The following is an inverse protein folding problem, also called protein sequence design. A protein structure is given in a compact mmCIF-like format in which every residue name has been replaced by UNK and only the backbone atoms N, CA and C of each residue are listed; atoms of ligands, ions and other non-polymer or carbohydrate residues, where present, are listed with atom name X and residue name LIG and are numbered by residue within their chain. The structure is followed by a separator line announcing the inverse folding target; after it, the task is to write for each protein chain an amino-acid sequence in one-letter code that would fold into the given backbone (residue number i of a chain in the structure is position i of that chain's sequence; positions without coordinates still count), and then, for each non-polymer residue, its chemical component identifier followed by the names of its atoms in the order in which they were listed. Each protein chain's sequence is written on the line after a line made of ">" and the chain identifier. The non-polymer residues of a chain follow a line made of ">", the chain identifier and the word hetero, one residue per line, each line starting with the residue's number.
data_IF_290866261818
#
_entry.id   IF_290866261818
#
_cell.length_a   1.000
_cell.length_b   1.000
_cell.length_c   1.000
_cell.angle_alpha   90.00
_cell.angle_beta   90.00
_cell.angle_gamma   90.00
#
_symmetry.space_group_name_H-M   'P 1'
#
loop_
_entity.id
_entity.type
_entity.pdbx_description
1 polymer ?
#
# COMPACT_ATOMS: atom_id res chain seq x y z
N UNK A 1 -29.41 -2.61 8.44
CA UNK A 1 -29.00 -3.34 7.97
C UNK A 1 -28.41 -2.83 6.41
N UNK A 2 -27.34 -2.50 6.51
CA UNK A 2 -26.70 -1.97 4.75
C UNK A 2 -26.83 -2.56 3.61
N UNK A 3 -27.11 -1.93 2.81
CA UNK A 3 -27.52 -2.78 1.83
C UNK A 3 -26.31 -3.21 0.67
N UNK A 4 -26.51 -4.23 0.16
CA UNK A 4 -26.01 -4.80 -0.74
C UNK A 4 -25.71 -3.95 -1.96
N UNK A 5 -24.73 -3.04 -1.95
CA UNK A 5 -24.34 -2.31 -2.77
C UNK A 5 -23.71 -3.31 -4.10
N UNK A 6 -24.36 -3.82 -5.52
CA UNK A 6 -23.79 -4.55 -6.01
C UNK A 6 -22.75 -4.14 -6.68
N UNK A 7 -21.28 -4.83 -6.70
CA UNK A 7 -19.54 -4.33 -6.73
C UNK A 7 -19.91 -4.07 -8.08
N UNK A 8 -20.18 -3.45 -8.77
CA UNK A 8 -19.81 -3.30 -10.40
C UNK A 8 -18.99 -2.96 -10.96
N UNK A 9 -17.97 -3.47 -9.90
CA UNK A 9 -16.21 -2.74 -11.09
C UNK A 9 -15.39 -3.89 -10.09
N UNK A 10 -14.28 -4.35 -10.56
CA UNK A 10 -13.72 -5.58 -9.92
C UNK A 10 -12.45 -4.29 -9.11
N UNK A 11 -12.38 -3.01 -9.50
CA UNK A 11 -11.99 -2.16 -8.91
C UNK A 11 -12.74 -1.70 -7.25
N UNK A 12 -13.57 -1.75 -7.13
CA UNK A 12 -14.54 -1.41 -5.92
C UNK A 12 -14.26 -2.24 -4.51
N UNK A 13 -14.10 -3.52 -5.19
CA UNK A 13 -14.30 -4.84 -4.97
C UNK A 13 -12.56 -4.52 -4.09
N UNK A 14 -11.61 -4.30 -4.67
CA UNK A 14 -10.28 -4.68 -4.21
C UNK A 14 -9.99 -3.32 -3.56
N UNK A 15 -10.79 -2.02 -3.91
CA UNK A 15 -10.74 -0.59 -2.48
C UNK A 15 -11.62 -0.83 -0.92
N UNK A 16 -12.22 -1.98 -1.10
CA UNK A 16 -13.01 -1.78 0.21
C UNK A 16 -11.99 -3.00 1.08
N UNK A 17 -11.65 -4.03 0.39
CA UNK A 17 -10.72 -4.94 0.43
C UNK A 17 -9.33 -3.94 1.20
N UNK A 18 -8.89 -2.70 0.78
CA UNK A 18 -7.60 -1.81 1.00
C UNK A 18 -8.46 -1.00 2.25
N UNK A 19 -8.88 -0.65 2.07
CA UNK A 19 -9.85 -0.47 3.77
C UNK A 19 -9.71 -1.09 4.54
N UNK A 20 -10.88 -2.69 4.47
CA UNK A 20 -10.63 -3.61 5.62
C UNK A 20 -8.65 -3.36 6.45
N UNK A 21 -8.31 -3.90 5.66
CA UNK A 21 -6.60 -4.03 5.66
C UNK A 21 -6.08 -3.17 6.66
N UNK A 22 -6.53 -1.97 6.36
CA UNK A 22 -5.93 -0.46 6.85
C UNK A 22 -6.53 -0.11 8.01
N UNK A 23 -7.57 -0.54 8.43
CA UNK A 23 -8.09 -1.11 10.01
C UNK A 23 -7.69 -1.88 10.75
N UNK A 24 -7.61 -3.19 10.16
CA UNK A 24 -6.59 -4.24 10.68
C UNK A 24 -5.07 -3.64 11.00
N UNK A 25 -4.59 -2.95 10.35
CA UNK A 25 -2.92 -2.25 10.20
C UNK A 25 -3.54 -1.33 11.76
N UNK A 26 -4.08 -0.71 11.92
CA UNK A 26 -3.89 0.32 12.64
C UNK A 26 -4.91 -0.07 13.86
N UNK A 27 -5.59 -1.10 14.08
CA UNK A 27 -5.33 -1.66 15.46
C UNK A 27 -4.63 -2.58 15.71
N UNK A 28 -3.99 -3.15 15.19
CA UNK A 28 -2.28 -3.77 15.42
C UNK A 28 -1.37 -2.49 15.86
N UNK A 29 -1.21 -1.51 15.53
CA UNK A 29 -0.36 -0.55 15.29
C UNK A 29 -0.09 -0.11 16.93
N UNK A 30 -2.05 0.43 17.07
CA UNK A 30 -2.61 0.44 18.61
C UNK A 30 -2.21 -0.32 19.53
N UNK A 31 -2.29 -1.80 19.29
CA UNK A 31 -2.15 -3.00 20.41
C UNK A 31 -0.62 -3.04 20.35
N UNK A 32 0.25 -2.97 19.31
CA UNK A 32 2.01 -3.58 19.10
C UNK A 32 2.68 -2.42 19.07
N UNK A 33 2.40 -1.70 18.25
CA UNK A 33 3.37 -0.70 18.01
C UNK A 33 4.02 -0.67 16.53
N UNK A 34 4.35 0.49 16.03
CA UNK A 34 4.73 0.44 14.65
C UNK A 34 5.97 -0.84 14.41
N UNK A 35 6.97 -1.52 15.33
CA UNK A 35 7.93 -2.20 15.31
C UNK A 35 7.53 -3.39 15.63
N UNK A 36 6.55 -4.10 15.99
CA UNK A 36 5.89 -5.36 15.61
C UNK A 36 5.97 -5.98 14.89
N UNK A 37 6.50 -7.54 14.00
CA UNK A 37 6.73 -7.79 13.12
C UNK A 37 5.07 -7.89 12.06
N UNK A 38 4.48 -8.95 13.26
CA UNK A 38 2.91 -9.05 12.69
C UNK A 38 2.21 -7.18 12.25
N UNK A 39 2.51 -6.30 12.51
CA UNK A 39 2.52 -4.72 12.04
C UNK A 39 3.02 -4.47 10.73
N UNK A 40 4.35 -4.81 10.61
CA UNK A 40 5.41 -4.94 9.62
C UNK A 40 4.68 -5.69 8.26
N UNK A 41 4.25 -6.90 8.73
CA UNK A 41 4.09 -7.69 7.79
C UNK A 41 2.56 -7.48 7.21
N UNK A 42 1.69 -7.06 8.22
CA UNK A 42 0.55 -6.68 7.72
C UNK A 42 0.53 -5.55 6.88
N UNK A 43 1.33 -4.67 6.84
CA UNK A 43 1.52 -3.54 6.37
C UNK A 43 2.68 -4.29 5.09
N UNK A 44 3.16 -4.77 4.67
CA UNK A 44 3.62 -5.43 3.30
C UNK A 44 2.61 -6.08 2.83
N UNK A 45 1.91 -6.82 3.51
CA UNK A 45 0.26 -7.43 2.82
C UNK A 45 -0.29 -6.42 2.32
N UNK A 46 -0.91 -5.36 2.87
CA UNK A 46 -1.69 -4.12 2.60
C UNK A 46 -1.01 -2.90 1.54
N UNK A 47 0.37 -3.19 1.69
CA UNK A 47 0.92 -2.55 0.32
C UNK A 47 1.32 -3.30 -1.07
N UNK A 48 1.12 -4.72 -0.96
CA UNK A 48 0.58 -5.29 -1.99
C UNK A 48 -0.52 -5.36 -2.66
N UNK A 49 -1.46 -5.04 -2.24
CA UNK A 49 -2.92 -5.24 -2.66
C UNK A 49 -3.29 -3.86 -3.02
N UNK A 50 -2.38 -2.76 -2.62
CA UNK A 50 -2.74 -1.42 -3.01
C UNK A 50 -1.51 -1.02 -4.37
N UNK A 51 -0.82 -1.94 -4.27
CA UNK A 51 0.06 -1.62 -5.54
C UNK A 51 -0.51 -2.77 -6.74
N UNK A 52 -1.31 -3.63 -6.25
CA UNK A 52 -2.06 -4.23 -7.14
C UNK A 52 -3.67 -3.65 -7.68
N UNK A 53 -4.31 -3.13 -6.65
CA UNK A 53 -5.13 -1.93 -7.46
C UNK A 53 -4.89 -1.24 -8.35
N UNK A 54 -3.39 -0.24 -7.84
CA UNK A 54 -3.01 0.60 -8.56
C UNK A 54 -2.02 0.16 -9.88
N UNK A 55 -2.07 -0.74 -10.01
CA UNK A 55 -1.57 -1.26 -11.64
C UNK A 55 -2.86 -1.96 -12.10
N UNK A 56 -3.93 -2.44 -11.64
CA UNK A 56 -5.08 -2.18 -12.38
C UNK A 56 -5.87 -0.97 -12.57
N UNK A 57 -5.74 0.02 -11.82
CA UNK A 57 -5.81 1.20 -12.47
C UNK A 57 -5.11 2.14 -13.13
N UNK A 58 -3.46 1.68 -13.24
CA UNK A 58 -2.79 2.70 -13.94
C UNK A 58 -2.63 2.26 -14.66
N UNK A 59 -2.28 0.61 -15.07
CA UNK A 59 -2.09 0.01 -16.80
C UNK A 59 -3.16 0.87 -17.91
N UNK A 60 -3.60 1.67 -17.97
CA UNK A 60 -4.23 2.34 -18.72
C UNK A 60 -3.80 3.63 -19.06
N UNK A 61 -2.60 4.01 -18.35
CA UNK A 61 -1.47 5.13 -18.25
C UNK A 61 -0.19 4.89 -17.73
N UNK A 62 1.05 4.62 -18.83
CA UNK A 62 2.04 4.37 -18.81
C UNK A 62 3.27 4.78 -17.76
N UNK A 63 2.75 4.70 -16.27
CA UNK A 63 3.95 5.19 -15.68
C UNK A 63 3.73 3.86 -14.23
N UNK A 64 4.40 2.87 -14.85
CA UNK A 64 5.49 2.51 -14.17
C UNK A 64 6.40 3.59 -13.50
N UNK A 65 6.27 4.08 -12.20
CA UNK A 65 6.83 5.07 -11.65
C UNK A 65 8.45 3.78 -11.39
N UNK A 66 8.94 3.43 -12.00
CA UNK A 66 10.59 2.65 -11.53
C UNK A 66 11.43 3.79 -10.59
N UNK A 67 12.04 3.80 -9.66
CA UNK A 67 12.37 4.17 -9.16
C UNK A 67 13.32 5.44 -9.50
N UNK A 68 13.35 6.58 -9.47
CA UNK A 68 13.54 7.49 -10.01
C UNK A 68 15.36 7.67 -9.88
N UNK A 69 15.90 7.58 -10.42
CA UNK A 69 17.92 7.53 -10.23
C UNK A 69 18.23 8.39 -9.05
N UNK A 70 17.12 9.52 -9.10
CA UNK A 70 17.43 10.54 -8.39
C UNK A 70 17.36 10.74 -6.80
N UNK A 71 16.10 9.43 -6.38
CA UNK A 71 16.33 8.93 -5.06
C UNK A 71 17.37 7.68 -4.45
N UNK A 72 17.98 7.47 -5.56
CA UNK A 72 19.11 6.66 -5.39
C UNK A 72 20.07 6.95 -5.11
N UNK A 73 20.86 8.14 -6.29
CA UNK A 73 21.27 9.51 -5.96
C UNK A 73 21.80 10.18 -4.62
N UNK A 74 20.08 10.68 -3.95
CA UNK A 74 20.54 11.08 -2.92
C UNK A 74 20.94 10.37 -1.51
N UNK A 75 20.19 8.81 -1.94
CA UNK A 75 20.94 7.73 -1.06
C UNK A 75 22.50 8.09 -0.77
N UNK A 76 22.92 7.38 -1.66
CA UNK A 76 24.47 7.74 -1.73
C UNK A 76 25.36 9.14 -1.19
N UNK A 77 24.96 10.15 -1.58
CA UNK A 77 25.39 11.53 -1.43
C UNK A 77 25.18 12.01 0.20
N UNK A 78 23.85 11.04 0.74
CA UNK A 78 23.49 11.06 2.15
C UNK A 78 24.43 10.49 2.91
N UNK A 79 25.10 8.88 2.12
CA UNK A 79 26.18 8.56 3.61
C UNK A 79 27.76 8.76 2.98
N UNK A 80 28.03 9.63 1.85
CA UNK A 80 28.95 10.04 1.63
C UNK A 80 29.74 10.98 2.09
N UNK A 81 28.76 11.71 2.57
CA UNK A 81 29.07 13.17 3.25
C UNK A 81 29.07 13.15 4.63
N UNK A 82 29.02 12.27 5.69
CA UNK A 82 29.15 11.60 6.69
C UNK A 82 30.77 11.63 7.44
#
# INVERSE_FOLDING_TARGET
>A
MMNSFEFNSNSEYIKCRIEEERDGLNELVMKYGFRDVRVLKQSMELDKLINSYNKVRYNDTRYAKKPTVESSRLFEEIRYRA
#
